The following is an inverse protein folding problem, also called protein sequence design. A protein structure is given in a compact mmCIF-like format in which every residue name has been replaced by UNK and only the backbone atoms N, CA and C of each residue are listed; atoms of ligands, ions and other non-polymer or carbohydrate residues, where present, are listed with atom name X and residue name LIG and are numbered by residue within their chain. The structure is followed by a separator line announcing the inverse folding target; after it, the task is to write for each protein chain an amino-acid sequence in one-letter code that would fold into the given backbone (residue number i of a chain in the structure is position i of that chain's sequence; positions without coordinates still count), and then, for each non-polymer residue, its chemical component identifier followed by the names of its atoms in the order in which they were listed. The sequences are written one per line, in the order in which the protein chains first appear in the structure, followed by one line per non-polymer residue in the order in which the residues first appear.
data_IF_747492784727
#
_entry.id   IF_747492784727
#
_cell.length_a   1.000
_cell.length_b   1.000
_cell.length_c   1.000
_cell.angle_alpha   90.00
_cell.angle_beta   90.00
_cell.angle_gamma   90.00
#
_symmetry.space_group_name_H-M   'P 1'
#
loop_
_entity.id
_entity.type
_entity.pdbx_description
1 polymer ?
#
# COMPACT_ATOMS: atom_id res chain seq x y z
N UNK A 1 -55.35 4.47 -40.54
CA UNK A 1 -55.16 4.73 -39.30
C UNK A 1 -53.59 4.16 -38.90
N UNK A 2 -52.83 5.22 -38.28
CA UNK A 2 -51.40 5.26 -38.45
C UNK A 2 -51.21 4.71 -36.90
N UNK A 3 -50.83 3.70 -36.69
CA UNK A 3 -50.30 3.32 -35.63
C UNK A 3 -49.04 3.70 -35.46
N UNK A 4 -48.80 4.72 -34.58
CA UNK A 4 -47.47 5.38 -33.60
C UNK A 4 -46.94 4.75 -32.85
N UNK A 5 -45.40 3.92 -33.12
CA UNK A 5 -44.73 3.05 -32.54
C UNK A 5 -44.20 4.25 -31.51
N UNK A 6 -44.01 3.83 -30.46
CA UNK A 6 -43.54 5.18 -29.20
C UNK A 6 -42.03 3.72 -28.93
N UNK A 7 -41.04 4.02 -29.67
CA UNK A 7 -39.95 3.41 -28.71
C UNK A 7 -39.79 4.23 -27.61
N UNK A 8 -40.02 3.50 -26.21
CA UNK A 8 -39.53 4.02 -25.17
C UNK A 8 -37.49 3.57 -24.99
N UNK A 9 -36.76 4.83 -25.25
CA UNK A 9 -35.78 4.26 -24.99
C UNK A 9 -35.29 4.51 -23.75
N UNK A 10 -35.01 3.14 -23.04
CA UNK A 10 -34.44 3.08 -21.21
C UNK A 10 -32.89 3.14 -21.10
N UNK A 11 -32.77 4.38 -21.01
CA UNK A 11 -31.72 4.88 -20.46
C UNK A 11 -31.26 4.06 -19.02
N UNK A 12 -30.93 3.02 -19.10
CA UNK A 12 -29.89 2.04 -18.30
C UNK A 12 -28.66 3.22 -17.78
N UNK A 13 -28.79 3.91 -17.00
CA UNK A 13 -27.78 4.53 -16.44
C UNK A 13 -26.81 3.50 -15.11
N UNK A 14 -25.50 3.58 -15.67
CA UNK A 14 -24.64 3.03 -15.14
C UNK A 14 -24.36 3.42 -13.61
N UNK A 15 -24.76 3.04 -12.71
CA UNK A 15 -24.84 3.63 -11.11
C UNK A 15 -23.05 3.03 -10.71
N UNK A 16 -22.51 4.12 -11.32
CA UNK A 16 -21.05 3.71 -10.74
C UNK A 16 -21.16 3.84 -9.36
N UNK A 17 -20.75 2.52 -8.70
CA UNK A 17 -20.14 2.79 -7.00
C UNK A 17 -19.15 3.36 -7.09
N UNK A 18 -19.51 4.56 -6.37
CA UNK A 18 -17.99 5.19 -5.93
C UNK A 18 -18.05 4.19 -4.75
N UNK A 19 -17.06 3.89 -4.68
CA UNK A 19 -17.09 3.35 -3.45
C UNK A 19 -16.54 3.97 -2.36
N UNK A 20 -16.75 3.06 -1.14
CA UNK A 20 -17.19 4.70 0.23
C UNK A 20 -15.14 4.33 1.30
N UNK A 21 -15.19 5.27 1.11
CA UNK A 21 -14.10 4.87 2.19
C UNK A 21 -14.44 4.16 3.06
N UNK A 22 -15.38 4.48 3.79
CA UNK A 22 -15.62 3.29 5.06
C UNK A 22 -15.53 1.88 4.75
N UNK A 23 -16.06 0.89 3.62
CA UNK A 23 -15.62 0.21 2.51
C UNK A 23 -14.37 -0.66 2.73
N UNK A 24 -13.31 -0.22 2.66
CA UNK A 24 -12.05 -0.48 2.35
C UNK A 24 -11.51 -1.18 3.78
N UNK A 25 -10.95 -2.15 4.01
CA UNK A 25 -10.12 -3.08 5.05
C UNK A 25 -9.73 -2.11 6.30
N UNK A 26 -8.56 -1.18 5.55
CA UNK A 26 -7.71 -0.35 6.24
C UNK A 26 -8.29 0.73 7.69
N UNK A 27 -9.88 0.86 6.79
CA UNK A 27 -10.02 1.70 7.99
C UNK A 27 -11.63 1.30 8.68
N UNK A 28 -11.03 0.30 8.51
CA UNK A 28 -11.97 -0.53 10.07
C UNK A 28 -11.48 -0.78 11.34
N UNK A 29 -12.10 -0.32 12.26
CA UNK A 29 -11.23 -0.46 13.77
C UNK A 29 -11.01 -2.06 14.42
N UNK A 30 -9.87 -1.88 15.04
CA UNK A 30 -9.44 -3.96 15.91
C UNK A 30 -9.22 -4.64 14.48
N UNK A 31 -9.12 -4.14 13.39
CA UNK A 31 -8.93 -5.35 12.17
C UNK A 31 -7.00 -5.32 11.96
N UNK A 32 -7.02 -6.91 11.88
CA UNK A 32 -5.39 -6.78 11.72
C UNK A 32 -5.30 -7.63 10.29
N UNK A 33 -4.28 -7.99 9.78
CA UNK A 33 -3.69 -8.17 8.74
C UNK A 33 -1.99 -8.93 9.20
N UNK A 34 -2.05 -10.08 8.59
CA UNK A 34 -1.01 -10.39 8.35
C UNK A 34 -0.09 -11.03 6.85
N UNK A 35 1.38 -10.43 6.95
CA UNK A 35 1.60 -10.79 5.92
C UNK A 35 3.28 -11.40 6.14
N UNK A 36 3.18 -12.25 4.79
CA UNK A 36 4.50 -13.11 5.14
C UNK A 36 5.50 -12.28 3.78
N UNK A 37 6.83 -12.31 4.28
CA UNK A 37 7.76 -11.77 3.57
C UNK A 37 8.76 -12.93 2.71
N UNK A 38 9.07 -13.37 1.74
CA UNK A 38 9.74 -14.02 1.09
C UNK A 38 10.99 -13.47 -0.30
N UNK A 39 12.01 -14.13 0.08
CA UNK A 39 13.10 -13.77 -1.04
C UNK A 39 12.96 -13.95 -2.18
N UNK A 40 14.12 -13.72 -3.20
CA UNK A 40 13.91 -14.40 -4.61
C UNK A 40 13.21 -16.10 -4.83
N UNK A 41 13.92 -17.04 -3.72
CA UNK A 41 13.96 -18.14 -3.88
C UNK A 41 12.15 -18.77 -3.19
N UNK A 42 11.42 -17.74 -2.69
CA UNK A 42 10.33 -18.19 -2.13
C UNK A 42 10.52 -18.95 -0.72
N UNK A 43 11.91 -18.51 -0.21
CA UNK A 43 12.11 -18.98 1.24
C UNK A 43 11.43 -17.57 2.11
N UNK A 44 10.71 -17.61 3.27
CA UNK A 44 9.98 -17.07 4.03
C UNK A 44 11.13 -16.33 4.67
N UNK A 45 11.18 -15.06 4.96
CA UNK A 45 12.34 -14.17 5.25
C UNK A 45 12.11 -13.62 7.04
N UNK A 46 10.74 -13.01 6.73
CA UNK A 46 10.25 -12.61 7.93
C UNK A 46 8.56 -12.38 7.59
N UNK A 47 8.08 -11.76 8.78
CA UNK A 47 5.94 -11.47 8.51
C UNK A 47 6.12 -9.73 8.83
N UNK A 48 5.10 -9.31 8.78
CA UNK A 48 4.29 -7.91 8.94
C UNK A 48 3.33 -8.02 9.43
N UNK A 49 2.62 -7.77 10.19
CA UNK A 49 1.72 -7.31 11.15
C UNK A 49 1.03 -5.76 10.93
N UNK A 50 -0.17 -5.74 10.72
CA UNK A 50 -0.79 -4.21 10.59
C UNK A 50 -1.86 -4.85 11.68
N UNK A 51 -2.09 -4.01 12.62
CA UNK A 51 -2.75 -3.15 13.59
C UNK A 51 -3.95 -2.03 12.89
N UNK A 52 -4.94 -1.83 12.90
CA UNK A 52 -5.79 -0.65 12.51
C UNK A 52 -6.52 -0.47 13.63
N UNK A 53 -6.17 1.08 13.92
CA UNK A 53 -7.08 1.96 15.08
C UNK A 53 -7.34 2.92 14.53
N UNK A 54 -7.66 3.83 16.12
CA UNK A 54 -8.28 5.03 15.26
C UNK A 54 -8.94 6.16 14.45
N UNK A 55 -10.26 5.08 13.40
CA UNK A 55 -10.76 5.17 12.23
C UNK A 55 -11.66 6.55 13.02
N UNK A 56 -11.34 7.66 12.00
CA UNK A 56 -12.00 8.71 11.96
C UNK A 56 -12.17 9.64 10.78
N UNK A 57 -13.16 10.70 11.23
CA UNK A 57 -13.39 11.63 9.46
C UNK A 57 -12.59 12.89 9.99
N UNK A 58 -11.54 13.35 9.07
CA UNK A 58 -11.31 14.43 9.14
C UNK A 58 -11.69 15.51 7.91
N UNK A 59 -12.83 15.99 8.29
CA UNK A 59 -13.43 16.53 7.14
C UNK A 59 -14.00 16.37 6.11
N UNK A 60 -13.67 15.92 4.86
CA UNK A 60 -14.27 14.79 3.55
C UNK A 60 -13.52 13.49 3.96
N UNK A 61 -12.34 13.22 4.29
CA UNK A 61 -11.55 12.25 4.63
C UNK A 61 -11.62 11.21 5.70
N UNK A 62 -11.64 10.14 5.22
CA UNK A 62 -11.55 8.83 6.39
C UNK A 62 -10.16 8.92 6.84
N UNK A 63 -9.49 8.84 7.79
CA UNK A 63 -8.05 8.41 8.30
C UNK A 63 -8.59 7.31 9.51
N UNK A 64 -7.08 6.57 9.41
CA UNK A 64 -6.91 5.83 10.12
C UNK A 64 -5.52 5.48 10.83
N UNK A 65 -4.83 5.11 11.84
CA UNK A 65 -3.75 4.71 12.21
C UNK A 65 -3.44 3.10 11.93
N UNK A 66 -1.98 2.99 11.31
CA UNK A 66 -1.59 1.83 11.32
C UNK A 66 -0.53 1.25 12.09
N UNK A 67 -0.67 0.62 13.13
CA UNK A 67 0.23 0.28 13.85
C UNK A 67 1.24 -1.14 13.05
N UNK A 68 2.35 -1.11 13.18
CA UNK A 68 2.85 -2.49 11.45
C UNK A 68 4.23 -2.97 13.01
N UNK A 69 4.10 -3.93 12.93
CA UNK A 69 5.32 -4.93 13.75
C UNK A 69 5.58 -6.01 13.23
N UNK A 70 7.14 -6.04 12.66
CA UNK A 70 7.72 -6.87 12.08
C UNK A 70 8.43 -7.86 12.87
N UNK A 71 8.77 -9.46 12.16
CA UNK A 71 9.27 -10.14 13.19
C UNK A 71 10.01 -10.49 12.27
N UNK A 72 11.08 -11.15 12.37
CA UNK A 72 12.24 -12.04 11.71
C UNK A 72 11.33 -13.25 11.44
N UNK A 73 11.76 -14.50 10.88
CA UNK A 73 11.97 -16.05 10.22
C UNK A 73 12.09 -16.47 11.33
N UNK A 74 12.62 -16.27 12.26
CA UNK A 74 12.18 -16.68 14.08
C UNK A 74 11.35 -16.30 14.89
N UNK A 75 10.21 -15.48 14.38
CA UNK A 75 8.99 -15.04 15.04
C UNK A 75 9.79 -14.17 16.13
N UNK A 76 11.27 -13.13 16.47
CA UNK A 76 11.17 -12.14 17.32
C UNK A 76 11.07 -11.32 16.25
N UNK A 77 10.33 -10.23 17.15
CA UNK A 77 9.89 -8.64 17.16
C UNK A 77 11.05 -7.90 16.56
N UNK A 78 11.33 -7.17 15.25
CA UNK A 78 12.58 -6.07 15.15
C UNK A 78 12.07 -5.05 14.56
N UNK A 79 10.78 -4.70 14.63
CA UNK A 79 10.81 -3.38 14.38
C UNK A 79 8.92 -2.89 14.73
N UNK A 80 8.52 -2.10 14.94
CA UNK A 80 7.53 -1.09 15.45
C UNK A 80 7.38 0.15 14.49
N UNK A 81 6.44 0.22 14.08
CA UNK A 81 6.32 1.63 13.52
C UNK A 81 4.62 2.38 13.49
N UNK A 82 4.37 3.21 13.41
CA UNK A 82 2.80 3.66 13.37
C UNK A 82 3.09 4.75 12.16
N UNK A 83 1.77 4.66 11.18
CA UNK A 83 1.53 5.14 9.75
C UNK A 83 0.29 5.50 9.83
N UNK A 84 -0.41 6.59 9.28
CA UNK A 84 -1.60 7.08 8.67
C UNK A 84 -2.13 6.61 7.40
N UNK A 85 -3.13 5.90 7.76
CA UNK A 85 -3.79 5.90 5.98
C UNK A 85 -4.44 7.30 5.62
N UNK A 86 -5.24 7.41 4.43
CA UNK A 86 -6.45 8.41 4.52
C UNK A 86 -7.13 8.41 3.14
N UNK A 87 -8.13 7.85 3.21
CA UNK A 87 -9.23 7.66 2.04
C UNK A 87 -9.80 8.98 2.13
N UNK A 88 -9.82 10.09 1.15
CA UNK A 88 -11.20 10.74 0.35
C UNK A 88 -11.33 11.00 -0.90
N UNK A 89 -12.45 11.30 -1.23
CA UNK A 89 -13.28 11.03 -2.63
C UNK A 89 -13.03 10.23 -3.31
N UNK A 90 -12.67 9.18 -2.64
CA UNK A 90 -12.86 7.68 -3.43
C UNK A 90 -11.06 7.34 -3.31
N UNK A 91 -9.68 8.16 -2.94
CA UNK A 91 -8.31 8.24 -3.15
C UNK A 91 -7.58 7.19 -1.71
N UNK A 92 -7.84 6.24 -1.86
CA UNK A 92 -6.78 5.27 -0.99
C UNK A 92 -5.37 6.48 -0.57
N UNK A 93 -4.78 6.89 -0.09
CA UNK A 93 -3.48 7.59 0.02
C UNK A 93 -2.62 6.56 1.41
N UNK A 94 -1.43 6.10 1.06
CA UNK A 94 -0.91 5.25 1.90
C UNK A 94 0.28 6.31 2.36
N UNK A 95 0.82 6.23 3.90
CA UNK A 95 1.99 6.80 4.32
C UNK A 95 3.01 6.27 3.37
N UNK A 96 3.94 7.02 2.73
CA UNK A 96 5.12 6.28 1.76
C UNK A 96 6.29 5.82 2.71
N UNK A 97 6.27 6.19 4.67
CA UNK A 97 7.33 5.38 5.36
C UNK A 97 6.96 4.23 4.91
N UNK A 98 5.41 3.62 5.03
CA UNK A 98 5.13 2.00 4.76
C UNK A 98 5.85 1.28 4.24
N UNK A 99 6.41 1.80 3.17
CA UNK A 99 7.20 1.25 2.02
C UNK A 99 9.24 1.19 2.43
N UNK A 100 8.98 2.10 3.62
CA UNK A 100 10.49 1.26 4.24
C UNK A 100 10.73 -0.33 4.45
N UNK A 101 11.76 -0.53 3.82
CA UNK A 101 12.37 -2.07 3.94
C UNK A 101 12.63 -2.32 5.47
N UNK A 102 12.25 -3.33 6.48
CA UNK A 102 12.44 -3.30 7.59
C UNK A 102 14.30 -3.65 8.02
N UNK A 103 15.11 -4.31 6.96
CA UNK A 103 16.54 -3.71 7.29
C UNK A 103 16.62 -2.28 7.48
N UNK A 104 16.38 -1.02 7.04
CA UNK A 104 16.21 0.22 6.98
C UNK A 104 15.64 0.78 8.08
N UNK A 105 14.46 0.33 8.14
CA UNK A 105 13.81 0.78 9.52
C UNK A 105 14.08 0.03 10.89
N UNK A 106 14.59 -0.97 10.67
CA UNK A 106 15.38 -1.21 12.50
C UNK A 106 16.60 -0.45 12.65
N UNK A 107 17.18 0.25 11.34
CA UNK A 107 18.48 1.42 11.88
C UNK A 107 18.06 2.66 12.23
N UNK A 108 16.84 3.13 11.97
CA UNK A 108 16.15 4.23 12.55
C UNK A 108 15.27 4.15 13.42
N UNK A 109 15.38 3.06 14.58
CA UNK A 109 14.81 3.36 15.97
C UNK A 109 12.94 3.81 15.63
N UNK A 110 13.08 4.31 15.94
CA UNK A 110 11.46 4.41 17.06
C UNK A 110 10.76 5.67 15.82
N UNK A 111 10.78 5.44 14.58
CA UNK A 111 9.70 6.62 13.96
C UNK A 111 9.05 7.16 14.35
N UNK A 112 9.13 8.37 15.08
CA UNK A 112 7.65 9.58 15.14
C UNK A 112 7.60 10.23 13.98
N UNK A 113 6.73 10.34 13.75
CA UNK A 113 5.83 10.86 12.65
C UNK A 113 5.99 12.30 12.51
N UNK A 114 6.90 12.81 12.73
CA UNK A 114 7.52 14.91 12.37
C UNK A 114 8.21 14.82 10.91
N UNK A 115 7.36 15.26 10.05
CA UNK A 115 7.48 15.40 9.06
C UNK A 115 6.35 15.83 7.64
N UNK A 116 6.32 15.83 6.44
CA UNK A 116 5.65 16.42 5.72
C UNK A 116 5.47 14.68 5.08
N UNK A 117 3.76 14.17 5.80
CA UNK A 117 3.28 13.03 5.01
C UNK A 117 3.26 13.16 3.52
N UNK A 118 4.04 12.37 2.68
CA UNK A 118 3.85 12.17 1.75
C UNK A 118 2.82 10.58 1.34
N UNK A 119 2.16 10.41 0.59
CA UNK A 119 1.32 9.35 -0.04
C UNK A 119 1.14 8.99 -1.18
N UNK A 120 1.21 7.36 -1.55
CA UNK A 120 1.15 6.89 -2.23
C UNK A 120 -0.45 6.65 -2.68
N UNK A 121 -0.94 7.09 -4.01
CA UNK A 121 -2.13 7.60 -4.04
C UNK A 121 -2.81 5.74 -4.85
N UNK A 122 -4.44 5.67 -4.60
CA UNK A 122 -5.16 4.44 -5.10
C UNK A 122 -6.43 4.90 -5.79
N UNK A 123 -7.00 5.48 -6.71
CA UNK A 123 -7.88 5.85 -6.99
C UNK A 123 -9.04 4.51 -6.83
N UNK A 124 -10.17 4.79 -6.38
CA UNK A 124 -11.39 3.46 -6.94
C UNK A 124 -11.68 3.44 -7.73
N UNK A 125 -11.42 4.44 -9.02
CA UNK A 125 -11.53 3.61 -10.33
C UNK A 125 -10.88 3.78 -11.38
N UNK A 126 -10.07 2.69 -10.42
CA UNK A 126 -8.77 2.60 -11.57
C UNK A 126 -9.48 1.30 -12.76
N UNK A 127 -8.36 1.60 -14.07
CA UNK A 127 -8.60 1.03 -15.10
C UNK A 127 -7.38 0.33 -15.62
N UNK A 128 -7.37 -0.25 -16.62
CA UNK A 128 -6.04 -0.91 -17.69
C UNK A 128 -5.99 0.14 -18.38
N UNK A 129 -4.70 0.52 -18.49
CA UNK A 129 -4.27 1.56 -19.77
C UNK A 129 -3.90 3.07 -18.25
N UNK A 130 -4.71 3.07 -17.43
CA UNK A 130 -4.12 4.27 -16.64
C UNK A 130 -2.96 4.38 -16.09
N UNK A 131 -2.36 5.36 -15.86
CA UNK A 131 -1.06 6.03 -15.34
C UNK A 131 -1.71 6.42 -13.97
N UNK A 132 -0.87 6.14 -13.18
CA UNK A 132 -1.33 6.46 -11.59
C UNK A 132 -0.17 7.36 -10.86
N UNK A 133 -0.70 8.00 -10.19
CA UNK A 133 0.29 9.22 -9.91
C UNK A 133 1.52 8.51 -9.38
N UNK A 134 2.57 9.26 -9.76
CA UNK A 134 4.14 8.84 -9.13
C UNK A 134 4.12 9.53 -7.85
N UNK A 135 5.38 8.66 -6.84
CA UNK A 135 5.39 9.13 -5.37
C UNK A 135 6.74 9.07 -5.25
N UNK A 136 7.32 10.74 -3.98
CA UNK A 136 8.20 10.44 -3.75
C UNK A 136 7.93 10.77 -2.09
N UNK A 137 9.62 10.40 -1.62
CA UNK A 137 9.29 10.36 0.07
C UNK A 137 11.21 10.56 -0.08
N UNK A 138 11.38 11.86 1.19
CA UNK A 138 12.56 11.90 1.68
C UNK A 138 13.01 12.21 3.24
N UNK A 139 13.30 11.53 3.91
CA UNK A 139 13.89 11.88 5.32
C UNK A 139 15.42 11.77 6.05
N UNK A 140 15.63 12.63 6.84
CA UNK A 140 16.85 12.65 7.54
C UNK A 140 16.48 12.23 8.86
N UNK A 141 17.35 11.47 9.48
CA UNK A 141 17.35 10.92 10.31
C UNK A 141 18.34 10.57 11.18
N UNK A 142 18.37 10.44 12.92
CA UNK A 142 19.61 9.60 13.08
C UNK A 142 19.71 8.16 13.18
N UNK A 143 20.24 7.63 13.38
CA UNK A 143 20.41 6.19 13.08
C UNK A 143 20.19 5.84 14.73
N UNK A 144 20.55 4.81 14.99
CA UNK A 144 20.79 4.14 16.41
C UNK A 144 21.93 3.77 17.04
N UNK A 145 22.79 4.16 15.70
CA UNK A 145 24.30 4.46 16.49
C UNK A 145 24.71 5.70 16.48
N UNK A 146 23.45 6.88 16.39
CA UNK A 146 23.78 8.15 16.58
C UNK A 146 24.40 8.81 15.14
N UNK A 147 24.30 7.91 13.92
CA UNK A 147 25.15 8.94 12.48
C UNK A 147 23.86 9.64 12.13
N UNK A 148 24.39 11.10 11.40
CA UNK A 148 22.83 11.46 10.97
C UNK A 148 23.30 10.45 9.46
N UNK A 149 21.90 10.08 9.05
CA UNK A 149 21.39 9.33 7.61
C UNK A 149 20.12 9.94 6.75
N UNK A 150 20.12 9.49 6.13
CA UNK A 150 19.25 9.80 5.02
C UNK A 150 18.67 8.77 4.03
N UNK A 151 17.04 8.56 4.31
CA UNK A 151 16.57 8.07 2.95
C UNK A 151 15.80 8.18 2.13
N UNK A 152 15.53 8.26 0.94
CA UNK A 152 14.47 8.57 -0.31
C UNK A 152 14.19 7.59 -0.63
N UNK A 153 12.73 7.15 -1.15
CA UNK A 153 11.86 6.30 -2.06
C UNK A 153 11.26 7.39 -2.79
N UNK A 154 12.07 6.80 -4.08
CA UNK A 154 10.59 7.50 -5.63
C UNK A 154 10.01 6.18 -6.10
N UNK A 155 8.85 6.29 -6.44
CA UNK A 155 8.05 5.21 -7.04
C UNK A 155 7.40 5.87 -7.95
N UNK A 156 7.82 5.87 -9.56
CA UNK A 156 8.08 6.15 -10.93
C UNK A 156 7.68 5.27 -11.72
N UNK A 157 6.79 5.78 -12.48
CA UNK A 157 5.61 5.35 -13.85
C UNK A 157 5.05 3.57 -13.50
N UNK A 158 4.08 4.08 -12.80
CA UNK A 158 2.73 3.29 -12.00
C UNK A 158 2.44 3.83 -13.27
N UNK A 159 1.62 2.19 -13.57
CA UNK A 159 0.44 1.35 -14.45
C UNK A 159 0.23 0.36 -13.89
N UNK A 160 -1.28 0.91 -14.15
CA UNK A 160 -2.33 -0.56 -14.40
C UNK A 160 -2.37 -1.18 -15.40
N UNK A 161 -1.93 -2.11 -15.62
CA UNK A 161 -1.37 -2.97 -16.49
C UNK A 161 -2.07 -4.21 -16.96
N UNK A 162 -3.28 -4.52 -16.12
CA UNK A 162 -4.28 -5.68 -16.41
C UNK A 162 -5.20 -5.62 -15.00
N UNK A 163 -6.14 -6.91 -15.16
CA UNK A 163 -7.30 -7.41 -13.57
C UNK A 163 -6.49 -8.53 -13.89
N UNK A 164 -6.90 -9.30 -12.58
CA UNK A 164 -6.52 -10.63 -12.55
C UNK A 164 -6.85 -11.26 -11.36
N UNK A 165 -7.22 -12.47 -11.31
CA UNK A 165 -7.65 -13.21 -9.70
C UNK A 165 -6.62 -13.56 -9.14
N UNK A 166 -6.54 -13.76 -7.73
CA UNK A 166 -5.33 -13.69 -6.98
C UNK A 166 -5.32 -14.32 -5.69
N UNK A 167 -4.87 -15.58 -5.38
CA UNK A 167 -5.11 -16.43 -4.25
C UNK A 167 -3.89 -16.01 -3.43
N UNK A 168 -4.13 -15.87 -2.12
CA UNK A 168 -3.19 -15.75 -1.15
C UNK A 168 -3.20 -16.80 0.06
N UNK A 169 -2.41 -17.00 0.94
CA UNK A 169 -3.31 -17.69 2.20
C UNK A 169 -4.59 -17.30 2.84
N UNK A 170 -4.63 -15.83 2.89
CA UNK A 170 -5.78 -15.10 3.23
C UNK A 170 -6.85 -15.30 2.66
N UNK A 171 -6.94 -15.56 1.30
CA UNK A 171 -8.50 -15.77 0.13
C UNK A 171 -7.99 -15.49 -0.81
N UNK A 172 -9.27 -15.31 -1.88
CA UNK A 172 -8.86 -15.25 -3.20
C UNK A 172 -9.40 -13.79 -3.66
N UNK A 173 -8.61 -12.65 -4.45
CA UNK A 173 -9.11 -11.55 -4.43
C UNK A 173 -9.15 -10.90 -6.19
N UNK A 174 -10.16 -10.01 -6.52
CA UNK A 174 -9.88 -9.68 -7.70
C UNK A 174 -9.46 -8.08 -7.67
N UNK A 175 -7.96 -8.52 -8.76
CA UNK A 175 -6.98 -7.10 -8.14
C UNK A 175 -6.89 -5.95 -9.87
N UNK A 176 -6.82 -5.45 -9.11
CA UNK A 176 -5.63 -4.66 -10.47
C UNK A 176 -4.30 -5.10 -9.89
N UNK A 177 -3.87 -5.46 -11.16
CA UNK A 177 -2.35 -5.06 -11.28
C UNK A 177 -1.39 -4.36 -11.96
N UNK A 178 -0.79 -3.55 -11.11
CA UNK A 178 0.10 -1.98 -10.94
C UNK A 178 1.52 -2.94 -11.34
N UNK A 179 1.87 -1.98 -12.17
CA UNK A 179 3.84 -2.45 -12.57
C UNK A 179 4.33 -0.60 -11.53
N UNK A 180 5.27 -0.92 -11.67
CA UNK A 180 5.92 0.88 -11.20
C UNK A 180 7.92 -0.20 -11.08
N UNK A 181 8.35 1.33 -11.09
CA UNK A 181 10.05 1.01 -10.72
C UNK A 181 10.14 2.30 -8.93
N UNK A 182 10.90 1.24 -8.27
CA UNK A 182 11.28 2.14 -7.08
C UNK A 182 12.76 2.10 -6.89
N UNK A 183 13.20 3.53 -6.79
CA UNK A 183 14.44 3.09 -6.39
C UNK A 183 14.35 4.32 -4.59
N UNK A 184 15.56 3.53 -4.17
CA UNK A 184 15.83 4.02 -2.79
C UNK A 184 16.93 4.04 -2.60
N UNK A 185 17.45 5.46 -1.51
CA UNK A 185 18.50 5.53 -1.36
C UNK A 185 18.67 5.29 0.00
N UNK A 186 19.65 4.97 0.67
CA UNK A 186 19.70 4.49 2.11
C UNK A 186 20.94 5.28 2.42
N UNK A 187 21.70 6.00 2.91
CA UNK A 187 22.79 6.77 3.10
C UNK A 187 23.20 6.88 4.60
N UNK A 188 23.61 6.28 5.35
CA UNK A 188 24.46 6.36 6.47
C UNK A 188 26.14 6.67 6.00
N UNK A 189 26.77 7.74 5.41
CA UNK A 189 27.91 8.23 5.09
C UNK A 189 27.75 8.01 3.88
N UNK A 190 27.82 6.99 2.95
CA UNK A 190 27.48 6.74 1.52
C UNK A 190 26.18 6.26 1.20
N UNK A 191 25.75 6.83 0.20
CA UNK A 191 24.55 6.75 -0.48
C UNK A 191 24.59 4.94 -1.23
N UNK A 192 23.66 4.52 -0.43
CA UNK A 192 23.65 2.96 -1.85
C UNK A 192 22.58 3.21 -2.54
N UNK A 193 22.05 3.23 -3.60
CA UNK A 193 20.97 3.16 -4.58
C UNK A 193 20.25 2.13 -4.71
N UNK A 194 19.01 1.83 -4.32
CA UNK A 194 18.60 0.14 -4.81
C UNK A 194 17.62 0.25 -5.20
N UNK A 195 17.29 -0.60 -6.46
CA UNK A 195 16.42 -0.14 -8.03
C UNK A 195 15.67 -1.48 -7.73
N UNK A 196 14.03 -1.10 -8.12
CA UNK A 196 13.05 -2.38 -7.46
C UNK A 196 12.09 -2.27 -8.71
N UNK A 197 11.62 -3.49 -9.59
CA UNK A 197 10.55 -3.22 -10.37
C UNK A 197 10.13 -4.06 -9.72
N UNK A 198 8.84 -3.45 -9.60
CA UNK A 198 7.58 -4.14 -8.79
C UNK A 198 6.45 -4.12 -9.31
N UNK A 199 5.72 -5.70 -9.35
CA UNK A 199 5.01 -5.46 -9.49
C UNK A 199 3.95 -6.00 -8.48
N UNK A 200 3.00 -5.09 -8.21
CA UNK A 200 1.53 -5.00 -6.78
C UNK A 200 0.36 -5.32 -7.42
N UNK A 201 -0.28 -6.76 -6.55
CA UNK A 201 -1.98 -6.56 -6.74
C UNK A 201 -2.91 -5.85 -6.09
N UNK A 202 -3.28 -4.97 -6.08
CA UNK A 202 -4.53 -4.36 -5.10
C UNK A 202 -5.86 -4.58 -5.70
N UNK A 203 -6.63 -4.86 -4.48
CA UNK A 203 -7.92 -5.04 -4.62
C UNK A 203 -9.06 -3.92 -4.05
N UNK A 204 -9.79 -3.74 -5.11
CA UNK A 204 -10.43 -2.36 -4.15
C UNK A 204 -11.38 -2.90 -3.32
N UNK A 205 -11.66 -1.97 -2.50
CA UNK A 205 -12.18 -2.50 -1.25
C UNK A 205 -11.30 -3.02 -0.13
N UNK A 206 -10.06 -3.53 -0.36
CA UNK A 206 -9.08 -4.34 0.84
C UNK A 206 -7.83 -3.23 0.67
N UNK A 207 -7.12 -3.65 -0.31
CA UNK A 207 -5.82 -2.83 -0.61
C UNK A 207 -4.81 -3.63 -0.98
N UNK A 208 -3.40 -3.75 -1.15
CA UNK A 208 -2.52 -4.28 -1.61
C UNK A 208 -2.42 -5.76 -0.85
N UNK A 209 -2.63 -7.02 -1.91
CA UNK A 209 -2.87 -8.03 -1.87
C UNK A 209 -1.49 -8.67 -1.63
N UNK A 210 -0.76 -8.53 -2.54
CA UNK A 210 0.62 -9.49 -2.93
C UNK A 210 0.99 -8.34 -3.78
N UNK A 211 2.58 -8.42 -3.51
CA UNK A 211 4.04 -7.50 -4.40
C UNK A 211 5.04 -8.39 -4.91
N UNK A 212 5.57 -8.41 -5.98
CA UNK A 212 6.54 -9.38 -6.56
C UNK A 212 7.72 -8.24 -7.05
N UNK A 213 8.74 -8.72 -6.43
CA UNK A 213 9.94 -7.47 -7.35
C UNK A 213 10.98 -8.81 -7.34
N UNK A 214 12.39 -8.06 -7.55
CA UNK A 214 13.32 -8.42 -8.25
C UNK A 214 14.23 -8.99 -6.53
N UNK A 215 13.66 -8.02 -5.44
CA UNK A 215 14.36 -8.18 -4.08
C UNK A 215 13.13 -9.92 -3.44
N UNK A 216 12.10 -9.96 -4.05
CA UNK A 216 11.28 -11.23 -3.78
C UNK A 216 9.67 -10.67 -3.16
N UNK A 217 8.93 -11.65 -2.58
CA UNK A 217 7.42 -11.13 -2.12
C UNK A 217 6.87 -11.32 -1.00
N UNK A 218 5.96 -10.26 -1.07
CA UNK A 218 5.19 -10.07 0.16
C UNK A 218 3.84 -10.70 -0.48
N UNK A 219 2.85 -11.16 0.47
CA UNK A 219 1.35 -11.44 0.35
C UNK A 219 1.02 -11.70 1.48
N UNK A 220 -0.64 -11.09 1.68
CA UNK A 220 -1.64 -11.39 2.69
C UNK A 220 -1.84 -12.61 3.05
N UNK A 221 -1.20 -12.87 4.39
CA UNK A 221 -1.46 -14.62 5.15
C UNK A 221 -2.83 -14.85 5.83
N UNK A 222 -3.52 -13.81 6.80
CA UNK A 222 -4.52 -13.84 7.41
C UNK A 222 -5.13 -12.11 7.70
N UNK A 223 -6.11 -12.14 7.73
CA UNK A 223 -7.51 -11.03 8.21
C UNK A 223 -7.96 -11.67 9.39
N UNK A 224 -8.05 -10.64 10.27
CA UNK A 224 -8.70 -10.81 11.02
C UNK A 224 -10.14 -9.58 11.85
#
# INVERSE_FOLDING_TARGET
MKKLFFLALVFIGRIGFSQNCGDYYYFQNNKTIGISIANKKGKETGKLVYTISDVSKKGSATVSTIHSEMFDKNGKSTTKATNNLQCDNGIVMMDMKMFIPSAQAEQMGEMSATGSTNYLEYPSAMKEGDALKDASFSMDFKSTTGINSHISIDMTNRNVVGKETVTTPAGTWDCFKITYHSKMIFKMGIGIPMNFDVTEWFSPGFGTVKTESNSGTTEITSIK
#
